data_IF_547886890166
#
_entry.id   IF_547886890166
#
_cell.length_a   1.000
_cell.length_b   1.000
_cell.length_c   1.000
_cell.angle_alpha   90.00
_cell.angle_beta   90.00
_cell.angle_gamma   90.00
#
_symmetry.space_group_name_H-M   'P 1'
#
loop_
_entity.id
_entity.type
_entity.pdbx_description
1 polymer ?
#
# COMPACT_ATOMS: atom_id res chain seq x y z
N UNK A 1 1.73 -28.18 -3.08
CA UNK A 1 2.53 -27.26 -4.09
C UNK A 1 2.68 -26.00 -3.28
N UNK A 2 3.74 -25.26 -3.56
CA UNK A 2 3.90 -23.75 -3.09
C UNK A 2 3.53 -22.67 -4.31
N UNK A 3 2.24 -22.26 -3.73
CA UNK A 3 1.22 -21.76 -5.23
C UNK A 3 2.02 -20.34 -5.70
N UNK A 4 2.88 -20.37 -6.38
CA UNK A 4 3.48 -19.57 -7.22
C UNK A 4 2.85 -18.42 -7.31
N UNK A 5 2.62 -17.34 -5.93
CA UNK A 5 2.33 -16.17 -6.47
C UNK A 5 2.28 -15.57 -7.64
N UNK A 6 1.79 -15.99 -8.68
CA UNK A 6 1.62 -15.02 -9.84
C UNK A 6 1.39 -13.41 -9.65
N UNK A 7 2.33 -12.82 -9.14
CA UNK A 7 2.77 -11.67 -9.46
C UNK A 7 2.14 -10.64 -10.88
N UNK A 8 0.90 -10.33 -10.43
CA UNK A 8 -0.20 -9.58 -11.83
C UNK A 8 0.41 -8.26 -11.59
N UNK A 9 0.03 -7.22 -12.28
CA UNK A 9 -0.21 -6.06 -12.00
C UNK A 9 -0.86 -6.13 -11.38
N UNK A 10 -1.28 -5.08 -10.30
CA UNK A 10 -2.42 -5.14 -9.38
C UNK A 10 -3.47 -4.06 -9.62
N UNK A 11 -4.10 -4.47 -9.43
CA UNK A 11 -5.75 -3.72 -9.86
C UNK A 11 -5.50 -2.50 -9.02
N UNK A 12 -6.85 -1.24 -9.27
CA UNK A 12 -6.46 -0.07 -8.54
C UNK A 12 -7.26 -0.82 -7.07
N UNK A 13 -8.11 -1.65 -7.25
CA UNK A 13 -8.75 -1.99 -5.81
C UNK A 13 -7.69 -2.75 -4.70
N UNK A 14 -6.85 -3.65 -5.25
CA UNK A 14 -6.12 -4.53 -4.95
C UNK A 14 -5.00 -3.18 -3.97
N UNK A 15 -4.71 -2.43 -4.59
CA UNK A 15 -3.68 -1.51 -4.32
C UNK A 15 -4.25 -0.51 -3.52
N UNK A 16 -5.84 -0.31 -2.93
CA UNK A 16 -6.71 0.58 -2.44
C UNK A 16 -6.91 -0.10 -0.96
N UNK A 17 -6.34 -1.29 -0.90
CA UNK A 17 -7.08 -2.55 0.32
C UNK A 17 -5.49 -2.37 0.77
N UNK A 18 -4.68 -2.27 0.78
CA UNK A 18 -3.35 -2.40 0.95
C UNK A 18 -2.75 -0.68 1.44
N UNK A 19 -3.44 0.20 0.77
CA UNK A 19 -2.79 1.42 1.59
C UNK A 19 -3.92 1.66 2.42
N UNK A 20 -5.57 0.94 2.59
CA UNK A 20 -6.47 1.04 3.76
C UNK A 20 -5.70 0.59 4.63
N UNK A 21 -5.06 -0.90 4.72
CA UNK A 21 -4.60 -1.26 5.99
C UNK A 21 -2.84 -0.59 6.66
N UNK A 22 -2.76 0.17 5.51
CA UNK A 22 -1.45 1.13 5.97
C UNK A 22 -1.86 2.14 6.83
N UNK A 23 -2.70 2.92 6.65
CA UNK A 23 -3.25 4.30 6.80
C UNK A 23 -3.89 3.74 8.07
N UNK A 24 -4.68 2.16 8.16
CA UNK A 24 -5.01 1.66 9.57
C UNK A 24 -4.48 1.57 10.71
N UNK A 25 -3.19 1.73 10.29
CA UNK A 25 -1.47 1.12 11.35
C UNK A 25 -1.92 -0.63 11.26
N UNK A 26 -2.42 -1.27 10.69
CA UNK A 26 -2.03 -2.54 10.53
C UNK A 26 -1.07 -3.06 10.25
N UNK A 27 -0.79 -3.90 11.20
CA UNK A 27 0.72 -4.57 11.53
C UNK A 27 0.78 -5.85 10.55
N UNK A 28 0.05 -6.54 9.85
CA UNK A 28 -0.55 -7.39 8.75
C UNK A 28 -0.58 -6.33 7.28
N UNK A 29 -0.45 -5.48 7.45
CA UNK A 29 -0.47 -4.94 5.46
C UNK A 29 0.62 -5.25 4.59
N UNK A 30 1.41 -6.08 4.76
CA UNK A 30 2.65 -6.78 4.51
C UNK A 30 1.84 -7.61 3.78
N UNK A 31 1.14 -8.60 4.72
CA UNK A 31 0.48 -9.65 4.55
C UNK A 31 -0.74 -9.88 3.63
N UNK A 32 -1.55 -8.35 3.77
CA UNK A 32 -3.03 -7.80 2.62
C UNK A 32 -2.01 -7.61 1.63
N UNK A 33 -0.28 -7.11 1.42
CA UNK A 33 -0.33 -7.21 -0.09
C UNK A 33 0.02 -8.01 -0.56
N UNK A 34 1.28 -8.86 0.10
CA UNK A 34 1.10 -10.49 -0.67
C UNK A 34 -0.18 -11.33 -0.64
N UNK A 35 -1.16 -11.31 -0.14
CA UNK A 35 -2.38 -12.05 -0.72
C UNK A 35 -3.37 -11.42 -1.89
N UNK A 36 -2.67 -10.09 -1.89
CA UNK A 36 -3.38 -9.45 -3.48
C UNK A 36 -2.48 -9.15 -4.06
N UNK A 37 -1.21 -10.23 -4.38
CA UNK A 37 -0.31 -10.36 -5.85
C UNK A 37 0.32 -8.88 -5.63
N UNK A 38 0.31 -8.14 -4.48
CA UNK A 38 1.11 -6.53 -4.49
C UNK A 38 2.48 -6.73 -4.35
N UNK A 39 3.77 -6.96 -4.79
CA UNK A 39 4.87 -6.41 -5.37
C UNK A 39 5.36 -5.79 -3.88
N UNK A 40 6.41 -6.32 -2.86
CA UNK A 40 6.76 -5.76 -1.74
C UNK A 40 7.31 -4.39 -2.14
N UNK A 41 8.13 -3.82 -3.45
CA UNK A 41 8.43 -2.47 -3.84
C UNK A 41 7.23 -1.88 -3.84
N UNK A 42 6.35 -2.14 -4.68
CA UNK A 42 5.19 -1.41 -5.01
C UNK A 42 4.55 -0.95 -3.37
N UNK A 43 4.32 -2.16 -2.85
CA UNK A 43 3.77 -1.43 -1.46
C UNK A 43 4.89 -0.59 -0.48
N UNK A 44 5.83 -0.34 -0.36
CA UNK A 44 6.52 0.85 -0.13
C UNK A 44 6.47 2.33 -0.80
N UNK A 45 6.60 2.18 -2.63
CA UNK A 45 5.87 2.92 -3.03
C UNK A 45 5.09 3.50 -2.86
N UNK A 46 3.81 2.64 -2.72
CA UNK A 46 2.36 3.53 -2.26
C UNK A 46 2.28 3.99 -0.93
N UNK A 47 2.83 3.38 0.08
CA UNK A 47 3.06 3.59 1.45
C UNK A 47 3.82 5.30 1.57
N UNK A 48 5.27 5.36 0.92
CA UNK A 48 5.81 6.79 0.47
C UNK A 48 4.59 7.48 -0.17
N UNK A 49 4.32 7.24 -1.36
CA UNK A 49 3.21 8.22 -1.73
C UNK A 49 2.47 8.80 -0.94
N UNK A 50 1.66 8.09 -0.23
CA UNK A 50 0.77 8.34 0.84
C UNK A 50 1.28 9.20 2.08
N UNK A 51 2.34 8.95 2.20
CA UNK A 51 3.30 9.59 3.23
C UNK A 51 3.18 11.20 2.82
N UNK A 52 3.76 11.75 1.76
CA UNK A 52 4.01 12.19 0.88
C UNK A 52 2.68 13.11 0.78
N UNK A 53 1.57 12.78 -0.01
CA UNK A 53 0.07 13.40 0.17
C UNK A 53 -0.05 13.73 1.40
N UNK A 54 -0.19 12.93 3.14
CA UNK A 54 -0.38 13.15 4.00
C UNK A 54 0.49 14.33 4.61
N UNK A 55 1.49 14.39 3.98
CA UNK A 55 3.06 15.58 4.50
C UNK A 55 2.16 16.66 3.41
N UNK A 56 2.29 17.00 2.27
CA UNK A 56 1.41 18.05 1.52
C UNK A 56 0.19 18.82 2.11
N UNK A 57 -0.50 17.86 2.76
CA UNK A 57 -1.70 18.19 3.25
C UNK A 57 -2.05 18.82 4.37
N UNK A 58 -1.23 18.62 5.38
CA UNK A 58 -0.56 18.84 6.40
C UNK A 58 0.09 20.19 6.18
N UNK A 59 0.75 20.90 5.33
CA UNK A 59 1.74 21.71 4.82
C UNK A 59 0.44 22.91 4.38
N UNK A 60 -0.55 22.35 4.25
CA UNK A 60 -1.91 23.36 3.23
C UNK A 60 -2.36 24.18 4.79
N UNK A 61 -1.79 23.36 6.97
CA UNK A 61 -2.56 24.30 7.24
C UNK A 61 -1.65 25.47 7.96
N UNK A 62 -0.88 25.68 7.48
CA UNK A 62 0.04 26.83 8.09
C UNK A 62 0.53 27.68 7.66
N UNK A 63 0.04 28.74 7.16
CA UNK A 63 0.28 30.20 6.85
C UNK A 63 -1.12 31.03 6.96
#
# INVERSE_FOLDING_TARGET
MPSQATYHKPTITEEQRVLDAYRAGRADWLAVAENNSVNRPMVYRIAAQDSVEVKHRGARRGT
#
